data_IF_029574463786
#
_entry.id   IF_029574463786
#
_cell.length_a   1.000
_cell.length_b   1.000
_cell.length_c   1.000
_cell.angle_alpha   90.00
_cell.angle_beta   90.00
_cell.angle_gamma   90.00
#
_symmetry.space_group_name_H-M   'P 1'
#
loop_
_entity.id
_entity.type
_entity.pdbx_description
1 polymer ?
#
# COMPACT_ATOMS: atom_id res chain seq x y z
N UNK A 1 64.35 -15.49 1.89
CA UNK A 1 63.20 -15.37 0.30
C UNK A 1 62.67 -13.74 0.70
N UNK A 2 63.44 -12.76 0.07
CA UNK A 2 63.24 -11.27 1.06
C UNK A 2 62.40 -10.75 -0.68
N UNK A 3 61.16 -10.18 -0.69
CA UNK A 3 60.34 -9.12 -1.20
C UNK A 3 60.22 -8.09 -1.23
N UNK A 4 60.97 -6.98 -2.22
CA UNK A 4 60.81 -5.97 -2.56
C UNK A 4 59.86 -5.03 -3.08
N UNK A 5 58.85 -4.19 -2.11
CA UNK A 5 58.17 -3.27 -2.10
C UNK A 5 58.55 -2.46 -3.38
N UNK A 6 58.25 -2.38 -4.58
CA UNK A 6 58.42 -1.04 -5.43
C UNK A 6 57.40 0.07 -5.12
N UNK A 7 57.91 1.43 -4.87
CA UNK A 7 56.79 2.32 -4.72
C UNK A 7 57.06 3.22 -5.78
N UNK A 8 56.47 3.74 -6.77
CA UNK A 8 56.54 4.47 -7.93
C UNK A 8 55.35 5.86 -7.16
N UNK A 9 55.70 6.84 -7.05
CA UNK A 9 54.71 8.18 -6.47
C UNK A 9 55.04 9.05 -8.16
N UNK A 10 54.61 9.66 -8.32
CA UNK A 10 54.44 11.07 -9.32
C UNK A 10 53.45 10.66 -10.35
N UNK A 11 52.31 11.53 -10.75
CA UNK A 11 52.38 13.20 -11.72
C UNK A 11 50.94 13.52 -11.65
N UNK A 12 50.78 14.77 -11.30
CA UNK A 12 49.81 15.68 -10.92
C UNK A 12 49.80 16.66 -12.77
N UNK A 13 48.39 17.14 -13.15
CA UNK A 13 48.24 18.18 -13.71
C UNK A 13 46.75 17.89 -13.24
N UNK A 14 46.40 19.30 -12.75
CA UNK A 14 46.06 20.92 -13.23
C UNK A 14 44.52 20.65 -14.27
N UNK A 15 43.54 21.18 -13.30
CA UNK A 15 42.89 22.63 -13.30
C UNK A 15 41.74 22.91 -14.59
N UNK A 16 41.00 22.91 -14.29
CA UNK A 16 40.21 24.10 -14.74
C UNK A 16 38.98 24.59 -13.97
N UNK A 17 38.98 26.34 -13.90
CA UNK A 17 37.92 26.68 -12.45
C UNK A 17 37.23 27.33 -13.56
N UNK A 18 35.47 26.96 -13.30
CA UNK A 18 34.27 27.62 -13.92
C UNK A 18 34.30 28.92 -12.77
N UNK A 19 33.84 29.85 -12.82
CA UNK A 19 33.61 31.14 -11.95
C UNK A 19 32.23 31.78 -12.36
N UNK A 20 31.07 31.68 -11.61
CA UNK A 20 30.27 32.24 -11.57
C UNK A 20 29.08 32.17 -10.47
N UNK A 21 28.60 32.85 -9.51
CA UNK A 21 29.05 34.04 -8.67
C UNK A 21 27.29 33.85 -7.26
N UNK A 22 28.21 34.81 -6.69
CA UNK A 22 27.45 35.02 -5.21
C UNK A 22 26.31 35.32 -5.02
N UNK A 23 25.14 35.17 -4.21
CA UNK A 23 24.42 36.17 -3.61
C UNK A 23 24.13 35.80 -2.03
N UNK A 24 25.06 36.61 -1.13
CA UNK A 24 24.95 36.27 0.45
C UNK A 24 23.80 36.94 0.91
N UNK A 25 22.88 36.44 1.66
CA UNK A 25 22.41 37.05 2.53
C UNK A 25 23.34 36.51 4.00
N UNK A 26 24.03 37.40 4.29
CA UNK A 26 24.55 37.34 6.08
C UNK A 26 23.81 37.85 7.27
N UNK A 27 23.91 37.33 8.21
CA UNK A 27 23.69 37.91 9.80
C UNK A 27 22.52 37.02 10.76
N UNK A 28 22.20 36.37 11.65
CA UNK A 28 23.33 35.72 12.49
C UNK A 28 22.54 35.45 13.96
N UNK A 29 22.98 34.51 14.02
CA UNK A 29 24.05 34.18 15.65
C UNK A 29 22.82 34.26 16.65
N UNK A 30 22.52 33.43 17.39
CA UNK A 30 23.08 32.82 18.94
C UNK A 30 23.02 31.46 19.08
N UNK A 31 23.76 31.25 20.65
CA UNK A 31 24.27 30.31 21.54
C UNK A 31 23.01 30.46 22.38
N UNK A 32 22.48 29.47 22.76
CA UNK A 32 22.43 28.71 24.30
C UNK A 32 22.89 27.61 24.03
N UNK A 33 23.62 26.98 24.85
CA UNK A 33 24.31 25.30 25.27
C UNK A 33 23.34 25.55 26.88
N UNK A 34 22.74 24.45 27.23
CA UNK A 34 22.26 24.65 28.31
C UNK A 34 21.96 22.70 28.41
N UNK A 35 22.66 22.14 28.77
CA UNK A 35 22.72 21.57 29.97
C UNK A 35 21.24 20.85 30.80
N UNK A 36 21.43 19.58 30.38
CA UNK A 36 20.29 18.32 31.38
C UNK A 36 20.66 17.19 30.92
N UNK A 37 20.46 16.90 32.67
CA UNK A 37 21.24 15.85 33.27
C UNK A 37 20.66 14.60 32.88
N UNK A 38 21.94 13.81 33.06
CA UNK A 38 21.26 12.12 33.09
C UNK A 38 20.71 11.76 34.44
N UNK A 39 18.78 11.39 33.94
CA UNK A 39 18.36 10.70 35.29
C UNK A 39 17.93 9.68 34.07
N UNK A 40 18.71 8.04 34.68
CA UNK A 40 17.81 7.15 34.53
C UNK A 40 16.75 6.57 35.38
N UNK A 41 15.82 6.11 35.27
CA UNK A 41 15.37 4.70 36.00
C UNK A 41 15.35 3.49 35.08
N UNK A 42 15.81 2.65 35.41
CA UNK A 42 15.61 1.48 36.24
C UNK A 42 13.75 1.06 36.37
N UNK A 43 13.51 -0.13 35.44
CA UNK A 43 12.67 -0.75 35.39
C UNK A 43 11.38 -1.20 34.50
N UNK A 44 12.50 -2.12 33.93
CA UNK A 44 12.04 -2.95 32.75
C UNK A 44 12.07 -4.42 33.40
N UNK A 45 11.64 -5.15 34.24
CA UNK A 45 11.36 -6.74 34.57
C UNK A 45 10.02 -6.73 35.20
N UNK A 46 8.45 -6.68 34.36
CA UNK A 46 7.34 -7.22 35.36
C UNK A 46 6.64 -7.85 34.28
N UNK A 47 6.70 -8.38 32.98
CA UNK A 47 5.67 -9.41 31.82
C UNK A 47 6.23 -10.36 31.43
N UNK A 48 5.99 -11.16 32.61
CA UNK A 48 6.30 -12.32 32.25
C UNK A 48 5.70 -14.01 32.69
N UNK A 49 4.61 -13.55 33.50
CA UNK A 49 3.77 -14.57 34.02
C UNK A 49 2.16 -14.17 33.98
N UNK A 50 1.43 -13.86 32.37
CA UNK A 50 0.32 -14.07 32.03
C UNK A 50 -0.15 -15.65 31.55
N UNK A 51 -0.80 -16.17 32.40
CA UNK A 51 -1.30 -17.83 32.30
C UNK A 51 -2.12 -17.85 30.62
N UNK A 52 -1.78 -18.28 29.70
CA UNK A 52 -2.24 -18.65 28.11
C UNK A 52 -3.72 -18.57 28.29
N UNK A 53 -4.69 -18.29 27.51
CA UNK A 53 -5.93 -18.67 27.09
C UNK A 53 -6.45 -20.14 27.14
N UNK A 54 -6.69 -21.47 27.81
CA UNK A 54 -7.07 -22.42 26.85
C UNK A 54 -8.34 -22.28 25.75
N UNK A 55 -8.56 -23.29 25.01
CA UNK A 55 -9.44 -23.30 24.31
C UNK A 55 -11.23 -23.62 24.90
N UNK A 56 -11.79 -22.39 24.75
CA UNK A 56 -13.61 -22.82 24.91
C UNK A 56 -13.95 -23.47 24.05
N UNK A 57 -14.13 -25.00 23.94
CA UNK A 57 -15.06 -25.92 22.93
C UNK A 57 -16.53 -25.50 23.56
N UNK A 58 -17.21 -24.87 22.54
CA UNK A 58 -18.36 -24.65 22.75
C UNK A 58 -19.03 -25.76 22.17
N UNK A 59 -19.14 -27.27 22.93
CA UNK A 59 -20.58 -28.57 22.17
C UNK A 59 -21.63 -27.73 21.85
N UNK A 60 -21.99 -27.90 20.38
CA UNK A 60 -23.20 -27.68 19.87
C UNK A 60 -24.11 -28.72 20.01
N UNK A 61 -25.23 -28.59 21.06
CA UNK A 61 -26.31 -29.66 20.88
C UNK A 61 -27.18 -29.95 19.61
N UNK A 62 -26.98 -30.79 18.94
CA UNK A 62 -27.83 -31.77 18.36
C UNK A 62 -28.90 -32.18 19.13
N UNK A 63 -30.30 -31.45 18.35
CA UNK A 63 -31.75 -31.90 18.61
C UNK A 63 -32.70 -30.84 18.44
N UNK A 64 -33.36 -30.97 16.69
CA UNK A 64 -34.44 -31.22 17.15
C UNK A 64 -35.32 -31.24 15.28
N UNK A 65 -35.82 -32.54 14.73
CA UNK A 65 -36.46 -32.55 13.58
C UNK A 65 -37.94 -32.14 13.47
N UNK A 66 -38.33 -31.66 11.64
CA UNK A 66 -39.37 -32.69 11.71
C UNK A 66 -40.33 -31.84 11.71
N UNK A 67 -41.20 -31.54 10.32
CA UNK A 67 -42.44 -30.62 9.94
C UNK A 67 -42.37 -29.53 9.43
N UNK A 68 -42.81 -29.22 8.04
CA UNK A 68 -43.81 -29.50 7.49
C UNK A 68 -44.19 -29.57 5.83
N UNK A 69 -44.24 -30.81 5.44
CA UNK A 69 -45.01 -30.82 3.52
C UNK A 69 -45.74 -29.86 3.86
N UNK A 70 -45.38 -28.83 2.26
CA UNK A 70 -46.31 -27.86 1.95
C UNK A 70 -46.55 -28.67 0.15
N UNK A 71 -47.85 -28.52 0.03
CA UNK A 71 -48.13 -28.99 -1.35
C UNK A 71 -47.78 -27.92 -2.50
N UNK A 72 -47.41 -28.72 -3.87
CA UNK A 72 -46.87 -28.20 -4.30
C UNK A 72 -48.39 -27.23 -5.38
N UNK A 73 -47.85 -26.12 -5.80
CA UNK A 73 -48.86 -25.08 -6.91
C UNK A 73 -48.18 -24.85 -7.68
N UNK A 74 -49.18 -25.04 -9.12
CA UNK A 74 -48.82 -25.05 -10.36
C UNK A 74 -47.97 -23.85 -11.00
N UNK A 75 -47.52 -24.92 -12.23
CA UNK A 75 -46.13 -24.03 -12.77
C UNK A 75 -47.16 -22.64 -13.42
N UNK A 76 -46.30 -21.36 -13.08
CA UNK A 76 -46.31 -19.93 -13.54
C UNK A 76 -44.83 -20.27 -14.66
N UNK A 77 -45.47 -19.67 -15.98
CA UNK A 77 -45.02 -20.21 -17.05
C UNK A 77 -43.30 -19.21 -17.26
N UNK A 78 -42.46 -20.04 -17.48
CA UNK A 78 -41.01 -19.71 -17.42
C UNK A 78 -40.54 -18.35 -18.60
N UNK A 79 -39.98 -17.43 -18.05
CA UNK A 79 -39.58 -16.35 -18.73
C UNK A 79 -38.99 -16.58 -19.68
N UNK A 80 -38.90 -16.61 -21.06
CA UNK A 80 -38.61 -16.69 -22.30
C UNK A 80 -36.63 -16.48 -22.25
N UNK A 81 -35.68 -16.87 -22.01
CA UNK A 81 -34.38 -16.36 -21.93
C UNK A 81 -33.92 -15.67 -23.00
N UNK A 82 -33.86 -14.90 -22.24
CA UNK A 82 -33.14 -13.78 -23.46
C UNK A 82 -31.29 -14.52 -23.69
N UNK A 83 -30.91 -14.31 -24.89
CA UNK A 83 -30.11 -14.89 -24.83
C UNK A 83 -28.85 -14.60 -24.17
N UNK A 84 -27.90 -15.14 -23.38
CA UNK A 84 -27.05 -14.72 -22.67
C UNK A 84 -25.86 -14.20 -23.42
N UNK A 85 -25.19 -13.34 -23.46
CA UNK A 85 -24.18 -12.47 -24.32
C UNK A 85 -23.12 -13.12 -23.14
N UNK A 86 -22.27 -13.69 -24.01
CA UNK A 86 -20.93 -14.07 -23.19
C UNK A 86 -20.94 -13.14 -22.35
N UNK A 87 -20.12 -13.80 -21.44
CA UNK A 87 -19.22 -12.47 -20.08
C UNK A 87 -18.50 -12.29 -20.76
N UNK A 88 -18.51 -10.95 -21.35
CA UNK A 88 -17.42 -9.83 -22.04
C UNK A 88 -16.18 -10.53 -20.55
N UNK A 89 -15.22 -11.18 -21.12
CA UNK A 89 -13.91 -11.52 -20.00
C UNK A 89 -13.78 -10.20 -19.35
N UNK A 90 -13.14 -10.19 -18.02
CA UNK A 90 -12.97 -8.95 -17.16
C UNK A 90 -11.28 -8.06 -18.00
N UNK A 91 -10.63 -8.67 -18.96
CA UNK A 91 -9.52 -8.20 -19.30
C UNK A 91 -9.86 -7.20 -20.40
N UNK A 92 -10.96 -7.39 -20.97
CA UNK A 92 -11.54 -5.78 -22.00
C UNK A 92 -12.28 -5.04 -21.05
N UNK A 93 -12.72 -4.92 -19.89
CA UNK A 93 -12.80 -4.06 -18.74
C UNK A 93 -11.57 -3.55 -18.29
N UNK A 94 -11.13 -3.60 -18.14
CA UNK A 94 -9.83 -2.74 -18.21
C UNK A 94 -9.17 -1.98 -19.14
N UNK A 95 -10.12 -1.26 -19.53
CA UNK A 95 -9.29 0.10 -20.57
C UNK A 95 -7.43 0.33 -20.18
N UNK A 96 -6.90 -0.25 -20.84
CA UNK A 96 -5.77 0.29 -20.96
C UNK A 96 -5.60 1.68 -22.31
N UNK A 97 -5.36 2.75 -21.22
CA UNK A 97 -5.34 3.71 -22.29
C UNK A 97 -3.37 3.82 -22.90
N UNK A 98 -3.79 3.23 -24.08
CA UNK A 98 -2.59 3.76 -25.48
C UNK A 98 -2.04 4.77 -25.70
N UNK A 99 -0.70 4.88 -24.96
CA UNK A 99 -0.09 6.37 -24.99
C UNK A 99 0.71 6.15 -25.89
N UNK A 100 1.38 7.28 -26.75
CA UNK A 100 2.01 7.69 -28.10
C UNK A 100 3.58 7.42 -27.49
N UNK A 101 4.03 7.57 -25.79
CA UNK A 101 4.74 7.76 -25.01
C UNK A 101 4.61 7.28 -23.50
N UNK A 102 5.32 6.78 -23.59
CA UNK A 102 5.14 6.23 -22.01
C UNK A 102 5.02 6.98 -20.83
N UNK A 103 4.21 6.92 -19.87
CA UNK A 103 4.04 7.74 -18.83
C UNK A 103 4.03 6.88 -17.62
N UNK A 104 5.03 7.60 -16.76
CA UNK A 104 4.65 7.04 -15.37
C UNK A 104 3.72 7.20 -14.65
N UNK A 105 3.19 6.47 -13.86
CA UNK A 105 1.61 6.24 -13.17
C UNK A 105 2.06 7.84 -12.16
N UNK A 106 1.22 8.65 -12.15
CA UNK A 106 1.13 9.87 -11.25
C UNK A 106 -0.23 9.97 -10.19
N UNK A 107 -1.31 8.82 -11.09
CA UNK A 107 -2.11 8.93 -9.72
C UNK A 107 -3.29 7.47 -10.11
N UNK A 108 -3.59 6.91 -8.55
CA UNK A 108 -4.33 5.88 -8.71
C UNK A 108 -5.41 6.44 -8.10
N UNK A 109 -7.13 6.00 -9.17
CA UNK A 109 -7.90 5.96 -8.15
C UNK A 109 -8.55 4.58 -7.84
N UNK A 110 -9.42 4.76 -6.60
CA UNK A 110 -9.08 3.34 -5.42
C UNK A 110 -11.01 3.36 -5.51
N UNK A 111 -12.13 2.78 -5.97
CA UNK A 111 -12.99 2.74 -5.69
C UNK A 111 -12.96 1.63 -4.74
N UNK A 112 -13.62 1.57 -3.06
CA UNK A 112 -13.32 0.54 -2.74
C UNK A 112 -15.15 0.38 -1.54
N UNK A 113 -14.93 -1.18 -1.30
CA UNK A 113 -16.51 -1.31 -0.87
C UNK A 113 -16.01 -1.83 0.42
N UNK A 114 -15.72 -0.88 1.80
CA UNK A 114 -15.08 -1.59 2.85
C UNK A 114 -15.62 -2.46 4.06
N UNK A 115 -15.76 -3.43 4.84
CA UNK A 115 -16.72 -3.99 5.70
C UNK A 115 -16.98 -3.05 6.96
N UNK A 116 -18.02 -2.68 6.79
CA UNK A 116 -18.63 -1.77 8.07
C UNK A 116 -18.53 -2.49 9.26
N UNK A 117 -18.69 -3.98 9.28
CA UNK A 117 -18.55 -4.71 9.97
C UNK A 117 -16.81 -5.43 10.69
N UNK A 118 -16.42 -5.06 9.93
CA UNK A 118 -15.03 -5.77 9.97
C UNK A 118 -14.40 -4.94 12.16
N UNK A 119 -13.94 -6.55 12.48
CA UNK A 119 -13.63 -5.96 13.72
C UNK A 119 -12.69 -4.64 13.93
N UNK A 120 -12.22 -4.14 15.19
CA UNK A 120 -11.53 -3.12 15.31
C UNK A 120 -10.43 -3.90 15.48
N UNK A 121 -9.31 -3.29 14.48
CA UNK A 121 -7.65 -4.24 15.05
C UNK A 121 -6.98 -3.59 16.13
N UNK A 122 -6.57 -5.09 16.75
CA UNK A 122 -5.78 -4.53 17.80
C UNK A 122 -4.22 -4.71 17.03
N UNK A 123 -2.89 -4.00 18.17
CA UNK A 123 -1.81 -3.83 17.51
C UNK A 123 -1.81 -2.61 16.30
N UNK A 124 -0.14 -2.51 15.80
CA UNK A 124 0.05 -2.20 15.05
C UNK A 124 0.34 -2.39 13.66
N UNK A 125 0.02 -2.12 12.33
CA UNK A 125 0.13 -2.76 11.23
C UNK A 125 1.87 -3.25 11.08
N UNK A 126 2.08 -4.64 10.72
CA UNK A 126 3.20 -4.88 10.12
C UNK A 126 3.22 -5.33 9.16
N UNK A 127 4.09 -4.73 7.85
CA UNK A 127 4.41 -5.12 6.87
C UNK A 127 5.47 -6.50 6.43
N UNK A 128 5.61 -6.85 7.24
CA UNK A 128 6.47 -8.34 7.37
C UNK A 128 5.20 -9.43 7.77
N UNK A 129 3.89 -9.00 8.07
CA UNK A 129 2.82 -9.76 8.40
C UNK A 129 1.46 -9.34 7.99
N UNK A 130 1.37 -8.81 6.41
CA UNK A 130 0.37 -8.11 6.52
C UNK A 130 -0.71 -8.51 6.72
N UNK A 131 -1.38 -9.81 5.78
CA UNK A 131 -2.46 -10.95 5.98
C UNK A 131 -2.91 -11.25 7.76
N UNK A 132 -1.91 -10.96 8.86
CA UNK A 132 -2.39 -11.22 10.27
C UNK A 132 -2.54 -9.50 10.96
N UNK A 133 -2.20 -8.89 10.15
CA UNK A 133 -2.45 -6.82 10.49
C UNK A 133 -3.11 -6.01 10.30
N UNK A 134 -3.94 -6.87 8.68
CA UNK A 134 -4.62 -6.06 8.16
C UNK A 134 -6.05 -6.70 7.60
N UNK A 135 -6.83 -6.09 7.45
CA UNK A 135 -8.07 -6.89 7.02
C UNK A 135 -8.33 -6.71 5.53
N UNK A 136 -8.00 -6.19 4.76
CA UNK A 136 -8.50 -6.00 3.38
C UNK A 136 -6.80 -5.79 2.75
N UNK A 137 -6.62 -6.18 1.24
CA UNK A 137 -5.50 -6.25 0.48
C UNK A 137 -5.56 -6.09 -0.73
N UNK A 138 -5.13 -4.83 -1.84
CA UNK A 138 -5.45 -4.52 -2.66
C UNK A 138 -3.70 -4.56 -3.84
N UNK A 139 -3.80 -5.72 -4.56
CA UNK A 139 -2.43 -5.62 -5.29
C UNK A 139 -2.54 -4.80 -6.67
N UNK A 140 -1.45 -4.05 -7.13
CA UNK A 140 -1.43 -3.03 -8.41
C UNK A 140 -0.14 -3.29 -8.92
N UNK A 141 0.17 -3.26 -10.14
CA UNK A 141 1.04 -3.04 -10.96
C UNK A 141 0.93 -1.37 -11.35
N UNK A 142 2.08 -0.57 -11.10
CA UNK A 142 1.96 1.04 -11.52
C UNK A 142 3.40 0.58 -11.96
N UNK A 143 3.41 1.73 -13.15
CA UNK A 143 4.27 2.06 -14.24
C UNK A 143 5.49 3.30 -13.72
N UNK A 144 6.96 3.12 -13.23
CA UNK A 144 7.65 3.75 -13.55
C UNK A 144 8.29 5.01 -14.47
N UNK A 145 9.00 5.93 -14.35
CA UNK A 145 9.97 6.26 -15.39
C UNK A 145 11.22 5.12 -16.07
N UNK A 146 10.92 5.35 -17.27
CA UNK A 146 11.46 4.34 -18.02
C UNK A 146 10.99 2.81 -18.33
N UNK A 147 9.22 2.79 -18.26
CA UNK A 147 8.68 1.75 -18.17
C UNK A 147 8.77 0.35 -17.50
N UNK A 148 9.45 0.94 -16.18
CA UNK A 148 9.80 0.31 -15.07
C UNK A 148 8.44 -0.49 -14.16
N UNK A 149 8.10 -1.55 -14.14
CA UNK A 149 7.00 -2.00 -13.43
C UNK A 149 7.35 -2.55 -12.18
N UNK A 150 6.34 -1.85 -11.16
CA UNK A 150 6.47 -1.75 -9.60
C UNK A 150 5.09 -2.25 -9.30
N UNK A 151 5.01 -3.90 -8.57
CA UNK A 151 4.81 -4.49 -8.00
C UNK A 151 4.39 -3.48 -6.37
N UNK A 152 2.66 -3.22 -6.30
CA UNK A 152 2.56 -2.61 -4.83
C UNK A 152 1.26 -3.03 -4.11
N UNK A 153 1.28 -3.24 -2.63
CA UNK A 153 0.28 -3.91 -2.16
C UNK A 153 -0.04 -2.75 -1.72
N UNK A 154 -1.65 -2.44 -1.18
CA UNK A 154 -2.34 -1.64 -0.52
C UNK A 154 -2.86 -2.32 0.39
N UNK A 155 -2.77 -2.29 1.77
CA UNK A 155 -3.19 -2.91 3.10
C UNK A 155 -3.83 -2.01 3.67
N UNK A 156 -5.45 -2.18 3.81
CA UNK A 156 -6.21 -1.62 5.27
C UNK A 156 -6.56 -2.27 5.88
N UNK A 157 -7.37 -1.53 6.95
CA UNK A 157 -7.70 -1.86 8.51
C UNK A 157 -8.20 -0.63 8.84
N UNK A 158 -9.42 -1.54 9.43
CA UNK A 158 -10.46 -0.91 10.34
C UNK A 158 -9.92 -0.16 11.81
N UNK A 159 -9.39 1.00 12.27
CA UNK A 159 -8.94 2.06 12.99
C UNK A 159 -9.79 2.07 14.12
N UNK A 160 -10.77 2.87 13.85
CA UNK A 160 -12.53 3.24 14.49
C UNK A 160 -13.47 2.63 13.66
N UNK A 161 -15.10 2.50 14.73
CA UNK A 161 -16.17 2.66 13.48
C UNK A 161 -16.56 2.70 12.73
N UNK A 162 -15.74 4.39 12.44
CA UNK A 162 -16.43 5.39 11.04
C UNK A 162 -14.91 5.67 10.26
N UNK A 163 -13.93 4.77 10.57
CA UNK A 163 -12.43 5.04 10.28
C UNK A 163 -11.82 3.90 9.95
N UNK A 164 -10.62 3.93 8.80
CA UNK A 164 -9.79 3.25 8.24
C UNK A 164 -8.28 3.50 8.21
N UNK A 165 -7.67 3.05 8.30
CA UNK A 165 -5.89 3.17 7.74
C UNK A 165 -5.66 2.56 6.99
N UNK A 166 -4.38 3.58 6.07
CA UNK A 166 -4.30 2.19 4.61
C UNK A 166 -2.55 2.79 5.09
N UNK A 167 -1.88 1.74 4.11
CA UNK A 167 -0.25 1.42 3.97
C UNK A 167 -0.30 0.89 2.71
N UNK A 168 0.92 1.82 2.00
CA UNK A 168 1.09 1.36 0.91
C UNK A 168 2.57 0.72 0.74
N UNK A 169 2.80 -0.71 0.00
CA UNK A 169 3.91 -1.56 1.16
C UNK A 169 4.33 -1.96 -0.89
N UNK A 170 5.81 -2.03 -0.76
CA UNK A 170 6.56 -2.25 -2.41
C UNK A 170 7.65 -3.06 -1.79
N UNK A 171 7.95 -4.11 -2.41
CA UNK A 171 9.43 -5.43 -2.64
C UNK A 171 10.49 -4.25 -2.15
N UNK A 172 11.24 -4.23 -1.35
CA UNK A 172 12.67 -3.62 -1.15
C UNK A 172 13.31 -3.34 -2.46
N UNK A 173 13.73 -4.54 -3.18
CA UNK A 173 13.82 -4.15 -4.84
C UNK A 173 13.75 -3.40 -5.76
N UNK A 174 12.61 -2.18 -5.49
CA UNK A 174 12.12 -1.47 -6.22
C UNK A 174 12.57 -0.49 -5.59
N UNK A 175 13.07 0.06 -4.13
CA UNK A 175 13.41 1.24 -4.05
C UNK A 175 15.26 1.34 -4.08
N UNK A 176 15.48 2.61 -4.12
CA UNK A 176 16.86 2.88 -3.66
C UNK A 176 17.44 2.82 -2.35
N UNK A 177 18.54 2.25 -2.36
CA UNK A 177 18.46 1.58 -0.82
C UNK A 177 17.45 0.46 0.01
N UNK A 178 16.62 -0.36 -0.88
CA UNK A 178 15.62 -0.82 -0.26
C UNK A 178 16.55 -2.73 -0.41
N UNK A 179 15.85 -3.15 0.18
CA UNK A 179 16.34 -4.72 0.45
C UNK A 179 15.16 -6.10 -0.26
N UNK A 180 15.71 -6.37 -0.90
CA UNK A 180 14.80 -7.43 -2.37
C UNK A 180 14.39 -8.64 -0.89
N UNK A 181 13.25 -8.53 -1.45
CA UNK A 181 12.15 -9.38 -0.36
C UNK A 181 11.94 -9.31 1.08
N UNK A 182 11.99 -8.08 1.35
CA UNK A 182 11.87 -6.77 2.00
C UNK A 182 10.52 -6.07 1.88
N UNK A 183 9.71 -6.07 2.55
CA UNK A 183 8.29 -5.42 1.82
C UNK A 183 8.29 -4.27 2.79
N UNK A 184 8.49 -2.96 2.27
CA UNK A 184 8.48 -1.28 2.45
C UNK A 184 7.30 -0.73 2.74
N UNK A 185 7.11 0.30 3.53
CA UNK A 185 5.79 0.66 3.60
C UNK A 185 6.29 2.40 2.91
N UNK A 186 5.83 2.67 1.59
CA UNK A 186 6.36 3.78 0.95
C UNK A 186 5.43 5.19 1.22
N UNK A 187 4.10 4.50 1.87
CA UNK A 187 2.92 6.08 2.13
C UNK A 187 1.94 5.13 2.90
N UNK A 188 1.86 5.93 4.19
CA UNK A 188 0.37 6.07 4.73
C UNK A 188 -0.59 6.77 4.67
N UNK A 189 -2.46 6.41 5.40
CA UNK A 189 -2.81 7.32 5.38
C UNK A 189 -4.40 6.54 6.13
N UNK A 190 -5.36 7.70 6.51
CA UNK A 190 -6.63 7.40 6.92
C UNK A 190 -7.55 7.48 6.11
N UNK A 191 -8.92 7.13 6.42
CA UNK A 191 -10.26 7.20 5.85
C UNK A 191 -11.22 7.78 6.82
N UNK A 192 -12.24 8.65 6.72
CA UNK A 192 -12.93 8.91 7.44
C UNK A 192 -14.75 8.74 7.05
N UNK A 193 -15.29 8.01 7.61
CA UNK A 193 -16.86 8.40 6.70
C UNK A 193 -17.83 8.66 7.85
N UNK A 194 -18.52 8.65 6.62
CA UNK A 194 -20.06 9.07 7.91
C UNK A 194 -21.01 8.12 8.46
N UNK A 195 -21.90 8.53 8.69
CA UNK A 195 -23.09 7.07 9.53
C UNK A 195 -23.82 6.61 8.34
N UNK A 196 -24.02 7.68 6.85
CA UNK A 196 -24.56 6.85 5.87
C UNK A 196 -23.67 5.90 5.11
N UNK A 197 -21.99 6.01 5.37
CA UNK A 197 -20.88 5.04 5.39
C UNK A 197 -20.23 5.90 3.78
N UNK A 198 -20.74 6.90 3.07
CA UNK A 198 -20.28 7.34 2.59
C UNK A 198 -18.68 8.45 2.92
N UNK A 199 -17.67 8.21 1.98
CA UNK A 199 -16.17 9.08 2.13
C UNK A 199 -16.26 10.34 2.57
N UNK A 200 -16.14 10.85 3.82
CA UNK A 200 -16.13 12.58 3.80
C UNK A 200 -14.72 13.03 3.96
N UNK A 201 -13.83 12.38 4.71
CA UNK A 201 -12.25 12.90 4.66
C UNK A 201 -11.42 11.70 4.32
N UNK A 202 -10.28 12.07 3.88
CA UNK A 202 -9.13 10.99 3.69
C UNK A 202 -7.61 11.77 3.54
N UNK A 203 -6.60 11.03 4.13
CA UNK A 203 -5.54 12.19 5.20
C UNK A 203 -4.34 10.89 3.88
N UNK A 204 -3.03 11.88 3.68
CA UNK A 204 -2.30 11.07 2.88
C UNK A 204 -2.19 11.04 1.65
N UNK A 205 -1.65 9.94 1.05
CA UNK A 205 -2.14 9.80 -0.48
C UNK A 205 -1.06 10.30 -1.43
N UNK A 206 -0.32 11.44 -1.17
CA UNK A 206 0.06 12.12 -1.98
C UNK A 206 1.90 11.40 -1.13
N UNK A 207 2.56 10.69 -2.37
CA UNK A 207 3.89 9.96 -1.19
C UNK A 207 5.14 9.83 -2.92
N UNK A 208 6.26 10.13 -2.25
CA UNK A 208 7.64 9.92 -3.49
C UNK A 208 7.95 8.86 -3.37
N UNK A 209 8.39 7.91 -4.52
CA UNK A 209 8.89 6.45 -5.06
C UNK A 209 9.96 7.15 -5.41
N UNK A 210 11.14 6.39 -4.63
CA UNK A 210 12.42 6.24 -5.08
C UNK A 210 12.65 5.05 -5.33
N UNK A 211 13.28 5.12 -6.87
CA UNK A 211 13.38 3.28 -7.77
C UNK A 211 14.63 3.55 -7.10
N UNK A 212 14.95 2.00 -7.53
CA UNK A 212 15.90 1.42 -7.52
C UNK A 212 17.18 2.17 -8.73
N UNK A 213 18.15 2.57 -8.36
CA UNK A 213 19.32 3.63 -9.86
C UNK A 213 19.18 3.05 -10.63
N UNK A 214 19.30 3.76 -12.07
CA UNK A 214 19.48 5.35 -12.13
C UNK A 214 18.10 6.48 -12.17
N UNK A 215 16.78 5.69 -11.98
CA UNK A 215 15.86 6.73 -12.55
C UNK A 215 15.64 7.87 -11.23
N UNK A 216 14.74 8.86 -11.53
CA UNK A 216 14.94 9.80 -11.09
C UNK A 216 13.55 9.92 -9.91
N UNK A 217 12.86 10.14 -8.69
CA UNK A 217 12.22 10.08 -8.21
C UNK A 217 10.67 10.44 -8.70
N UNK A 218 9.33 10.01 -8.40
CA UNK A 218 8.48 10.38 -9.45
C UNK A 218 7.72 10.31 -8.00
N UNK A 219 6.41 10.84 -8.11
CA UNK A 219 5.49 11.28 -7.49
C UNK A 219 4.01 10.60 -7.37
N UNK A 220 4.02 9.62 -6.33
CA UNK A 220 2.30 9.08 -7.12
C UNK A 220 1.25 9.94 -6.19
N UNK A 221 -0.23 9.76 -6.63
CA UNK A 221 -1.18 9.85 -5.80
C UNK A 221 -1.94 8.94 -5.75
N UNK A 222 -2.56 8.50 -4.40
CA UNK A 222 -3.73 7.97 -4.45
C UNK A 222 -4.90 8.48 -4.08
N UNK A 223 -6.02 8.27 -4.50
CA UNK A 223 -7.58 8.64 -4.74
C UNK A 223 -8.61 8.01 -4.00
N UNK A 224 -8.93 8.16 -3.29
CA UNK A 224 -10.16 7.35 -2.74
C UNK A 224 -11.62 7.64 -2.83
N UNK A 225 -11.92 8.88 -3.82
CA UNK A 225 -12.86 9.39 -3.54
C UNK A 225 -14.18 8.78 -3.66
N UNK A 226 -14.08 7.60 -4.30
CA UNK A 226 -15.74 6.60 -4.60
C UNK A 226 -15.37 5.41 -3.80
N UNK A 227 -14.72 5.26 -2.47
CA UNK A 227 -14.59 4.30 -1.78
C UNK A 227 -15.70 4.69 0.21
N UNK A 228 -16.35 3.75 0.01
CA UNK A 228 -17.44 3.71 1.11
C UNK A 228 -17.61 2.26 1.98
N UNK A 229 -18.23 2.61 3.04
CA UNK A 229 -18.69 1.27 3.68
C UNK A 229 -19.67 0.63 3.45
N UNK A 230 -19.54 -1.00 3.52
CA UNK A 230 -20.51 -1.87 2.83
C UNK A 230 -20.80 -3.06 4.29
N UNK A 231 -22.23 -3.70 3.99
CA UNK A 231 -21.94 -4.98 4.65
C UNK A 231 -21.23 -6.15 3.67
N UNK A 232 -20.59 -6.56 4.71
CA UNK A 232 -20.03 -7.71 3.37
C UNK A 232 -18.11 -7.79 3.53
N UNK A 233 -17.69 -8.84 3.24
CA UNK A 233 -16.41 -8.54 3.02
C UNK A 233 -15.66 -7.17 2.16
N UNK A 234 -14.53 -6.95 2.32
CA UNK A 234 -13.97 -5.74 1.60
C UNK A 234 -13.39 -5.78 0.28
N UNK A 235 -13.58 -5.22 -0.72
CA UNK A 235 -13.38 -5.67 -1.90
C UNK A 235 -13.02 -4.38 -2.29
N UNK A 236 -12.33 -4.35 -3.50
CA UNK A 236 -11.66 -3.33 -4.58
C UNK A 236 -12.95 -3.14 -5.75
N UNK A 237 -13.33 -2.47 -6.01
CA UNK A 237 -14.77 -2.23 -7.24
C UNK A 237 -14.37 -1.50 -8.48
N UNK A 238 -13.16 -0.56 -8.61
CA UNK A 238 -12.55 -0.46 -9.70
C UNK A 238 -10.91 0.16 -8.89
N UNK A 239 -9.79 -0.04 -9.68
CA UNK A 239 -8.64 0.67 -9.81
C UNK A 239 -8.28 1.33 -11.37
N UNK A 240 -8.35 2.29 -11.10
CA UNK A 240 -7.48 2.98 -12.02
C UNK A 240 -6.02 3.79 -11.98
N UNK A 241 -5.52 3.70 -13.21
CA UNK A 241 -3.91 4.50 -13.28
C UNK A 241 -4.05 5.46 -14.26
N UNK A 242 -3.11 6.24 -14.57
CA UNK A 242 -3.25 6.91 -15.15
C UNK A 242 -2.12 6.75 -16.35
N UNK A 243 -1.20 6.08 -15.52
CA UNK A 243 0.34 5.55 -16.60
C UNK A 243 -0.21 4.72 -17.47
N UNK A 244 0.91 4.67 -18.56
CA UNK A 244 0.83 4.15 -19.70
C UNK A 244 2.23 3.37 -20.18
N UNK A 245 1.98 2.53 -20.78
CA UNK A 245 3.37 2.05 -21.72
C UNK A 245 2.94 1.57 -23.26
N UNK A 246 3.95 1.66 -24.06
CA UNK A 246 4.23 1.81 -25.59
C UNK A 246 3.85 0.14 -25.97
N UNK A 247 2.41 -0.28 -26.73
CA UNK A 247 2.16 -0.89 -27.24
C UNK A 247 3.59 -1.60 -27.93
N UNK A 248 3.70 -3.10 -27.16
CA UNK A 248 5.37 -3.73 -27.95
C UNK A 248 5.92 -3.79 -26.63
N UNK A 249 6.55 -3.04 -26.02
CA UNK A 249 6.96 -3.74 -24.47
C UNK A 249 6.32 -4.95 -23.74
N UNK A 250 7.07 -6.26 -23.65
CA UNK A 250 6.68 -6.95 -22.74
C UNK A 250 5.83 -6.47 -21.48
N UNK A 251 4.33 -6.26 -21.72
CA UNK A 251 3.40 -5.50 -20.95
C UNK A 251 3.45 -6.23 -19.49
N UNK A 252 3.86 -5.74 -18.35
CA UNK A 252 3.90 -6.16 -17.00
C UNK A 252 2.68 -6.93 -16.23
N UNK A 253 2.60 -7.84 -16.91
CA UNK A 253 1.35 -8.97 -16.98
C UNK A 253 2.21 -10.50 -16.24
#
# INVERSE_FOLDING_TARGET
MSWRITTRSLLTVASLVGLAAAVACDGGDQVERSGLESRGPEGAQAWLDAPAPGPAFATLSDEAAASLLEPAEPAAAAPTSAPAGSPTPLSDRLERPSCAEPQPTSKIRLALSLDASAELARGAFDPLAPWHTAQAGVPMVVYGPSSACVGLDLYLRRVDADAWAWWLVVDGRYLRDGVYGLPTTIGTGSLRFDAAGDLIAEHGGQLSVAPASPQRPWSLQLDFTDTFLAPGPSQAERVLFDGCYETGAEACL
#
